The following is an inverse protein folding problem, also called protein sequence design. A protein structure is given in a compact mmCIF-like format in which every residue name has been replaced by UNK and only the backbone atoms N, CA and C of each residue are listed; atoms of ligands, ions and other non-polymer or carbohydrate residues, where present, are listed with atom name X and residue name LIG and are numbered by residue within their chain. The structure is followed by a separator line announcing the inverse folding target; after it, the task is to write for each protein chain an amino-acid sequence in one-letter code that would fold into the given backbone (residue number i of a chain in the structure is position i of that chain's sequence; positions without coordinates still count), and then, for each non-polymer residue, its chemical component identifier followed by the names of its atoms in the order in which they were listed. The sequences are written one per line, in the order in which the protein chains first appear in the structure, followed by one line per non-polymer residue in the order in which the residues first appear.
data_IF_392083560608
#
_entry.id   IF_392083560608
#
_cell.length_a   1.000
_cell.length_b   1.000
_cell.length_c   1.000
_cell.angle_alpha   90.00
_cell.angle_beta   90.00
_cell.angle_gamma   90.00
#
_symmetry.space_group_name_H-M   'P 1'
#
loop_
_entity.id
_entity.type
_entity.pdbx_description
1 polymer ?
#
# COMPACT_ATOMS: atom_id res chain seq x y z
N UNK A 1 19.79 9.86 -14.00
CA UNK A 1 18.82 9.31 -12.89
C UNK A 1 17.67 8.69 -13.71
N UNK A 2 17.95 7.47 -13.37
CA UNK A 2 17.02 6.50 -13.74
C UNK A 2 15.47 6.69 -13.71
N UNK A 3 14.49 7.18 -14.23
CA UNK A 3 13.44 7.25 -14.28
C UNK A 3 12.52 6.10 -14.74
N UNK A 4 12.31 5.27 -14.05
CA UNK A 4 12.01 3.91 -13.78
C UNK A 4 9.83 4.08 -13.62
N UNK A 5 9.70 3.51 -15.29
CA UNK A 5 8.53 3.81 -15.80
C UNK A 5 6.79 3.53 -14.81
N UNK A 6 6.60 4.56 -13.87
CA UNK A 6 4.67 4.20 -13.88
C UNK A 6 4.33 3.34 -12.47
N UNK A 7 5.48 3.08 -12.24
CA UNK A 7 4.84 2.58 -10.31
C UNK A 7 5.50 2.74 -9.66
N UNK A 8 5.08 2.45 -8.48
CA UNK A 8 5.69 3.09 -6.87
C UNK A 8 5.97 1.39 -6.26
N UNK A 9 6.93 0.84 -5.76
CA UNK A 9 6.84 -0.03 -4.75
C UNK A 9 7.06 0.02 -3.30
N UNK A 10 5.84 -0.45 -2.71
CA UNK A 10 6.07 -0.41 -1.67
C UNK A 10 6.53 -1.97 -0.50
N UNK A 11 6.68 -1.82 0.64
CA UNK A 11 7.44 -2.99 1.32
C UNK A 11 6.70 -2.75 2.40
N UNK A 12 6.11 -1.68 3.04
CA UNK A 12 5.12 -0.92 4.73
C UNK A 12 3.16 -1.56 4.18
N UNK A 13 3.42 -2.16 4.82
CA UNK A 13 1.80 -3.20 4.97
C UNK A 13 0.86 -2.22 5.56
N UNK A 14 1.22 -1.07 6.50
CA UNK A 14 0.48 -0.37 7.08
C UNK A 14 -0.07 1.05 6.34
N UNK A 15 1.24 1.71 5.66
CA UNK A 15 0.77 2.39 4.46
C UNK A 15 -0.01 1.99 3.34
N UNK A 16 0.80 0.59 2.53
CA UNK A 16 -0.55 -0.05 1.89
C UNK A 16 -1.84 -0.27 1.84
N UNK A 17 -2.12 -0.17 3.18
CA UNK A 17 -3.20 -0.85 3.99
C UNK A 17 -4.26 0.73 4.00
N UNK A 18 -3.54 1.61 3.91
CA UNK A 18 -4.30 3.03 4.27
C UNK A 18 -4.43 3.94 2.62
N UNK A 19 -3.71 3.14 1.90
CA UNK A 19 -3.84 3.44 0.23
C UNK A 19 -4.82 2.73 -0.49
N UNK A 20 -5.22 1.34 0.21
CA UNK A 20 -6.13 0.61 -0.13
C UNK A 20 -7.45 0.67 0.65
N UNK A 21 -7.67 1.83 1.41
CA UNK A 21 -8.69 2.25 2.29
C UNK A 21 -8.95 3.63 1.61
N UNK A 22 -8.14 3.86 0.77
CA UNK A 22 -8.32 5.87 0.23
C UNK A 22 -8.73 4.92 -1.00
N UNK A 23 -9.21 3.73 -1.40
CA UNK A 23 -9.72 3.14 -2.65
C UNK A 23 -8.74 2.90 -4.06
N UNK A 24 -7.09 3.02 -3.59
CA UNK A 24 -5.96 2.62 -4.52
C UNK A 24 -5.54 1.35 -3.71
N UNK A 25 -5.99 -0.05 -4.66
CA UNK A 25 -5.38 -1.39 -4.15
C UNK A 25 -3.93 -1.46 -4.86
N UNK A 26 -3.13 -2.19 -4.27
CA UNK A 26 -2.37 -2.59 -4.60
C UNK A 26 -2.02 -3.78 -5.41
N UNK A 27 -1.44 -4.35 -6.18
CA UNK A 27 -1.00 -5.62 -7.12
C UNK A 27 0.30 -6.13 -6.09
N UNK A 28 -0.06 -7.07 -5.49
CA UNK A 28 0.99 -7.68 -4.79
C UNK A 28 2.19 -8.88 -5.90
N UNK A 29 3.30 -8.72 -5.37
CA UNK A 29 4.00 -9.42 -6.39
C UNK A 29 5.79 -10.06 -4.92
N UNK A 30 5.51 -11.14 -5.37
CA UNK A 30 6.80 -12.15 -4.87
C UNK A 30 7.82 -11.84 -5.50
N UNK A 31 8.86 -11.12 -4.43
CA UNK A 31 10.31 -10.79 -5.17
C UNK A 31 11.29 -11.32 -4.05
N UNK A 32 12.00 -12.29 -4.98
CA UNK A 32 13.15 -12.72 -3.80
C UNK A 32 12.78 -12.97 -2.40
N UNK A 33 11.83 -13.39 -2.01
CA UNK A 33 11.38 -14.44 -0.94
C UNK A 33 10.52 -13.51 -0.26
N UNK A 34 10.26 -11.90 -0.53
CA UNK A 34 9.61 -11.09 -0.13
C UNK A 34 7.82 -10.63 -0.77
N UNK A 35 7.05 -10.03 -0.67
CA UNK A 35 6.21 -9.52 -0.86
C UNK A 35 6.06 -8.02 -1.31
N UNK A 36 6.10 -7.21 -2.58
CA UNK A 36 5.95 -6.02 -3.14
C UNK A 36 4.60 -5.68 -2.90
N UNK A 37 4.19 -4.64 -2.37
CA UNK A 37 2.77 -3.66 -2.72
C UNK A 37 3.25 -2.75 -3.72
N UNK A 38 2.91 -3.05 -5.18
CA UNK A 38 3.07 -2.31 -6.07
C UNK A 38 2.02 -1.49 -6.38
N UNK A 39 2.08 0.00 -6.57
CA UNK A 39 0.84 0.86 -6.73
C UNK A 39 1.26 1.68 -8.02
N UNK A 40 0.45 1.87 -8.88
CA UNK A 40 0.58 3.28 -9.33
C UNK A 40 1.02 4.59 -9.49
N UNK A 41 2.09 5.19 -9.82
CA UNK A 41 3.28 6.64 -9.97
C UNK A 41 2.38 7.56 -10.14
N UNK A 42 1.35 8.11 -8.98
CA UNK A 42 0.38 9.15 -9.45
C UNK A 42 0.65 10.30 -8.76
N UNK A 43 0.49 11.14 -9.12
CA UNK A 43 0.10 12.63 -8.01
C UNK A 43 -0.78 12.22 -6.84
N UNK A 44 -2.15 11.68 -7.16
CA UNK A 44 -2.98 10.94 -6.07
C UNK A 44 -2.14 10.05 -5.07
N UNK A 45 -1.59 8.91 -5.01
CA UNK A 45 -1.00 8.04 -4.26
C UNK A 45 0.45 9.09 -3.81
N UNK A 46 1.44 9.99 -4.57
CA UNK A 46 1.80 10.88 -3.84
C UNK A 46 1.44 11.69 -2.49
N UNK A 47 -0.07 11.95 -3.05
CA UNK A 47 -0.24 12.98 -1.78
C UNK A 47 -1.07 12.09 -1.15
N UNK A 48 -1.54 11.20 -1.20
CA UNK A 48 -2.16 10.37 -0.05
C UNK A 48 -1.16 9.91 1.00
N UNK A 49 0.01 9.51 0.48
CA UNK A 49 1.44 9.13 1.06
C UNK A 49 1.76 10.29 2.18
N UNK A 50 1.41 11.63 1.50
CA UNK A 50 2.03 12.59 2.20
C UNK A 50 1.05 12.99 3.36
N UNK A 51 -0.25 12.39 2.89
CA UNK A 51 -1.30 12.74 4.09
C UNK A 51 -1.05 11.54 5.55
N UNK A 52 -1.00 10.59 4.70
CA UNK A 52 -0.55 9.70 5.84
C UNK A 52 0.77 9.49 6.45
N UNK A 53 1.87 10.13 6.51
CA UNK A 53 2.93 11.08 7.13
C UNK A 53 2.71 11.91 8.19
N UNK A 54 1.38 12.67 7.38
CA UNK A 54 1.09 13.73 8.51
C UNK A 54 -0.02 13.17 9.68
N UNK A 55 0.03 12.32 10.06
CA UNK A 55 -0.63 11.74 10.72
C UNK A 55 -2.19 11.86 11.02
N UNK A 56 -2.85 12.68 9.98
CA UNK A 56 -4.19 12.75 9.88
C UNK A 56 -5.31 12.11 10.70
N UNK A 57 -5.95 13.10 11.40
CA UNK A 57 -7.10 12.73 12.25
C UNK A 57 -8.60 12.78 11.63
N UNK A 58 -9.33 11.84 12.37
CA UNK A 58 -10.69 11.29 11.34
C UNK A 58 -10.64 9.76 10.71
N UNK A 59 -9.53 9.39 10.48
CA UNK A 59 -9.50 7.84 9.54
C UNK A 59 -10.52 6.80 10.92
N UNK A 60 -11.32 6.10 9.64
CA UNK A 60 -12.12 5.25 10.42
C UNK A 60 -11.40 3.98 10.84
N UNK A 61 -10.82 3.81 12.48
CA UNK A 61 -10.03 3.00 12.33
C UNK A 61 -10.57 1.13 12.24
N UNK A 62 -11.47 1.07 11.94
CA UNK A 62 -12.35 -0.13 12.17
C UNK A 62 -12.13 -0.34 10.42
N UNK A 63 -12.45 0.54 9.35
CA UNK A 63 -12.55 -0.12 8.22
C UNK A 63 -10.82 -0.14 7.86
N UNK A 64 -9.58 0.90 8.51
CA UNK A 64 -8.35 0.34 8.45
C UNK A 64 -7.95 -0.91 9.00
N UNK A 65 -8.46 -0.89 9.52
CA UNK A 65 -7.93 -2.54 10.50
C UNK A 65 -8.56 -3.75 9.62
N UNK A 66 -9.48 -3.41 9.10
CA UNK A 66 -9.92 -4.60 7.92
C UNK A 66 -9.57 -4.69 6.93
N UNK A 67 -8.95 -3.20 6.00
CA UNK A 67 -8.05 -3.61 4.94
C UNK A 67 -6.64 -4.16 5.52
N UNK A 68 -6.11 -3.67 6.39
CA UNK A 68 -5.21 -4.36 6.64
C UNK A 68 -4.85 -5.73 7.17
N UNK A 69 -5.98 -6.25 8.14
CA UNK A 69 -6.51 -7.51 8.02
C UNK A 69 -6.51 -8.47 6.33
N UNK A 70 -7.25 -7.95 5.33
CA UNK A 70 -7.50 -8.64 4.21
C UNK A 70 -6.06 -8.90 3.34
N UNK A 71 -5.14 -7.51 3.42
CA UNK A 71 -3.92 -7.26 2.79
C UNK A 71 -3.37 -8.20 3.14
N UNK A 72 -2.78 -8.06 4.30
CA UNK A 72 -2.12 -9.31 5.41
C UNK A 72 -2.58 -10.44 5.10
N UNK A 73 -3.53 -11.00 5.21
CA UNK A 73 -4.06 -12.32 4.44
C UNK A 73 -3.41 -12.58 2.64
N UNK A 74 -4.13 -11.50 1.93
CA UNK A 74 -3.23 -11.93 0.39
C UNK A 74 -1.72 -12.06 0.65
N UNK A 75 -1.22 -11.35 1.38
CA UNK A 75 0.57 -11.17 1.39
C UNK A 75 0.91 -12.15 1.96
N UNK A 76 0.36 -12.93 2.97
CA UNK A 76 0.64 -14.53 3.37
C UNK A 76 0.69 -15.48 2.43
N UNK A 77 -0.76 -15.43 1.56
CA UNK A 77 -1.47 -16.39 0.43
C UNK A 77 0.16 -16.48 -0.90
N UNK A 78 0.49 -15.24 -0.92
CA UNK A 78 1.27 -15.03 -2.03
C UNK A 78 2.81 -15.82 -1.75
N UNK A 79 3.34 -15.55 -0.24
CA UNK A 79 4.41 -15.98 0.22
C UNK A 79 4.87 -17.38 -0.04
N UNK A 80 3.77 -18.09 1.13
CA UNK A 80 3.63 -19.83 1.00
C UNK A 80 3.32 -20.41 -0.07
#
# INVERSE_FOLDING_TARGET
MAVDNGTLHLMDIHLSAFLEQQGVAPLLQKQSGRVVFIFPNTQKVASLIQHYNSNPTGIRLLDYVQHLRRLRARMLALRD
#
